data_IF_518845807930
#
_entry.id   IF_518845807930
#
_cell.length_a   1.000
_cell.length_b   1.000
_cell.length_c   1.000
_cell.angle_alpha   90.00
_cell.angle_beta   90.00
_cell.angle_gamma   90.00
#
_symmetry.space_group_name_H-M   'P 1'
#
loop_
_entity.id
_entity.type
_entity.pdbx_description
1 polymer ?
#
# COMPACT_ATOMS: atom_id res chain seq x y z
N UNK A 1 -28.82 -26.70 -14.66
CA UNK A 1 -29.16 -26.41 -12.91
C UNK A 1 -28.31 -25.08 -12.72
N UNK A 2 -28.37 -24.30 -11.55
CA UNK A 2 -27.57 -23.47 -10.91
C UNK A 2 -27.35 -23.42 -9.76
N UNK A 3 -25.45 -23.78 -9.45
CA UNK A 3 -24.70 -23.92 -8.32
C UNK A 3 -25.48 -23.35 -6.77
N UNK A 4 -25.34 -21.84 -7.13
CA UNK A 4 -25.85 -21.05 -5.95
C UNK A 4 -27.06 -20.18 -6.61
N UNK A 5 -27.88 -19.97 -5.73
CA UNK A 5 -29.42 -19.24 -5.15
C UNK A 5 -29.10 -18.43 -4.60
N UNK A 6 -29.81 -17.91 -4.95
CA UNK A 6 -30.23 -16.57 -3.74
C UNK A 6 -30.63 -17.21 -2.08
N UNK A 7 -31.66 -17.36 -2.28
CA UNK A 7 -32.18 -18.85 -0.86
C UNK A 7 -31.13 -19.42 -1.09
N UNK A 8 -30.75 -19.64 0.26
CA UNK A 8 -30.07 -21.04 0.95
C UNK A 8 -30.68 -22.16 0.90
N UNK A 9 -32.01 -22.47 1.33
CA UNK A 9 -32.35 -23.45 1.48
C UNK A 9 -32.89 -24.23 -0.24
N UNK A 10 -32.74 -23.50 -1.51
CA UNK A 10 -32.98 -23.88 -2.81
C UNK A 10 -31.53 -24.21 -3.60
N UNK A 11 -30.43 -24.09 -2.61
CA UNK A 11 -29.47 -24.52 -3.20
C UNK A 11 -29.06 -26.01 -3.41
N UNK A 12 -28.34 -26.53 -4.35
CA UNK A 12 -28.40 -27.74 -4.66
C UNK A 12 -27.35 -28.36 -3.06
N UNK A 13 -27.88 -29.55 -2.55
CA UNK A 13 -27.06 -30.17 -1.47
C UNK A 13 -27.80 -29.59 -0.21
N UNK A 14 -28.76 -28.74 -0.25
CA UNK A 14 -29.19 -28.12 0.85
C UNK A 14 -30.50 -29.14 1.23
N UNK A 15 -30.82 -29.79 0.15
CA UNK A 15 -32.64 -30.27 0.82
C UNK A 15 -31.70 -32.19 1.66
N UNK A 16 -32.84 -32.90 2.09
CA UNK A 16 -32.50 -33.69 2.52
C UNK A 16 -32.51 -35.02 1.38
N UNK A 17 -32.11 -36.38 1.41
CA UNK A 17 -32.04 -37.55 0.20
C UNK A 17 -33.27 -37.24 -0.38
N UNK A 18 -34.48 -37.41 0.16
CA UNK A 18 -35.54 -37.17 -0.63
C UNK A 18 -36.22 -35.98 -1.30
N UNK A 19 -35.51 -34.84 -1.23
CA UNK A 19 -35.58 -33.77 -1.88
C UNK A 19 -35.03 -33.43 -3.52
N UNK A 20 -35.34 -32.70 -4.08
CA UNK A 20 -34.78 -32.92 -5.94
C UNK A 20 -33.32 -31.68 -5.70
N UNK A 21 -32.94 -31.12 -4.37
CA UNK A 21 -32.05 -30.31 -4.57
C UNK A 21 -31.09 -31.49 -3.30
N UNK A 22 -31.04 -32.47 -3.15
CA UNK A 22 -30.18 -33.27 -2.19
C UNK A 22 -28.84 -33.17 -2.75
N UNK A 23 -27.86 -34.03 -1.59
CA UNK A 23 -26.41 -33.69 -1.93
C UNK A 23 -26.04 -34.51 -3.40
N UNK A 24 -27.03 -35.97 -3.63
CA UNK A 24 -26.87 -36.40 -4.48
C UNK A 24 -27.31 -36.08 -5.94
N UNK A 25 -28.04 -34.78 -5.88
CA UNK A 25 -28.38 -34.06 -6.68
C UNK A 25 -27.33 -33.22 -7.19
N UNK A 26 -26.53 -32.32 -5.99
CA UNK A 26 -25.09 -31.81 -6.49
C UNK A 26 -23.95 -32.30 -6.59
N UNK A 27 -23.93 -33.84 -6.29
CA UNK A 27 -22.74 -34.41 -6.85
C UNK A 27 -22.94 -34.48 -8.09
N UNK A 28 -24.04 -35.18 -9.19
CA UNK A 28 -24.30 -35.40 -10.42
C UNK A 28 -24.55 -34.08 -11.30
N UNK A 29 -24.34 -32.76 -10.39
CA UNK A 29 -24.19 -31.69 -11.41
C UNK A 29 -22.96 -31.37 -12.56
N UNK A 30 -23.15 -31.09 -13.68
CA UNK A 30 -21.89 -31.18 -14.81
C UNK A 30 -20.64 -30.27 -14.33
N UNK A 31 -20.71 -29.70 -13.50
CA UNK A 31 -19.56 -28.94 -13.10
C UNK A 31 -18.48 -30.01 -12.59
N UNK A 32 -19.36 -30.46 -11.75
CA UNK A 32 -18.69 -32.00 -11.03
C UNK A 32 -18.18 -33.17 -11.57
N UNK A 33 -18.59 -33.36 -13.11
CA UNK A 33 -18.25 -34.45 -13.82
C UNK A 33 -17.41 -34.93 -13.47
N UNK A 34 -15.98 -34.29 -13.58
CA UNK A 34 -14.40 -34.70 -13.34
C UNK A 34 -13.97 -35.46 -12.31
N UNK A 35 -14.95 -35.04 -11.25
CA UNK A 35 -14.62 -35.90 -10.16
C UNK A 35 -15.49 -37.21 -9.77
N UNK A 36 -14.25 -38.18 -9.64
CA UNK A 36 -14.71 -39.56 -9.44
C UNK A 36 -15.12 -39.81 -7.74
N UNK A 37 -15.93 -39.08 -7.31
CA UNK A 37 -16.35 -39.26 -5.68
C UNK A 37 -15.98 -40.56 -5.16
N UNK A 38 -16.36 -41.86 -5.40
CA UNK A 38 -15.62 -42.99 -4.89
C UNK A 38 -15.06 -43.29 -4.74
N UNK A 39 -13.93 -42.84 -6.03
CA UNK A 39 -12.04 -43.00 -5.93
C UNK A 39 -11.60 -42.17 -4.81
N UNK A 40 -12.31 -40.81 -4.73
CA UNK A 40 -11.58 -39.59 -3.92
C UNK A 40 -10.63 -40.14 -2.98
N UNK A 41 -11.01 -40.80 -1.93
CA UNK A 41 -10.09 -41.02 -1.00
C UNK A 41 -8.98 -41.78 -1.20
N UNK A 42 -8.66 -42.12 -2.59
CA UNK A 42 -7.85 -43.14 -2.60
C UNK A 42 -6.64 -42.25 -3.81
N UNK A 43 -7.37 -41.05 -3.81
CA UNK A 43 -6.24 -40.01 -4.71
C UNK A 43 -5.25 -39.63 -4.08
N UNK A 44 -3.75 -38.92 -4.20
CA UNK A 44 -2.90 -38.67 -3.57
C UNK A 44 -3.31 -37.26 -3.16
N UNK A 45 -3.40 -36.55 -2.49
CA UNK A 45 -3.56 -35.18 -2.23
C UNK A 45 -2.60 -33.79 -2.25
N UNK A 46 -3.47 -33.04 -3.51
CA UNK A 46 -2.31 -32.04 -3.88
C UNK A 46 -1.49 -31.60 -2.87
N UNK A 47 0.15 -31.18 -3.93
CA UNK A 47 0.81 -30.38 -3.15
C UNK A 47 0.77 -30.41 -1.97
N UNK A 48 0.98 -30.67 -0.85
CA UNK A 48 1.12 -30.47 0.52
C UNK A 48 2.61 -29.44 0.81
N UNK A 49 2.64 -28.02 1.06
CA UNK A 49 4.29 -27.48 0.86
C UNK A 49 4.36 -27.76 2.21
N UNK A 50 5.59 -27.95 2.46
CA UNK A 50 6.48 -28.24 3.78
C UNK A 50 6.18 -27.38 5.09
N UNK A 51 5.83 -28.00 6.14
CA UNK A 51 5.60 -26.75 6.90
C UNK A 51 6.91 -25.77 7.14
N UNK A 52 6.87 -24.52 7.08
CA UNK A 52 7.92 -23.44 7.29
C UNK A 52 8.42 -23.75 8.75
N UNK A 53 9.63 -24.32 8.94
CA UNK A 53 10.47 -24.27 10.21
C UNK A 53 9.98 -22.43 11.03
N UNK A 54 9.58 -22.73 11.76
CA UNK A 54 9.73 -21.81 12.79
C UNK A 54 10.87 -21.81 13.34
N UNK A 55 11.27 -20.38 13.03
CA UNK A 55 12.94 -20.27 14.13
C UNK A 55 12.35 -20.30 15.87
N UNK A 56 13.50 -21.39 16.17
CA UNK A 56 13.11 -21.66 17.45
C UNK A 56 13.80 -20.80 18.64
N UNK A 57 14.09 -19.69 17.82
CA UNK A 57 14.81 -18.43 18.87
C UNK A 57 13.75 -17.83 19.83
N UNK A 58 13.87 -17.70 20.54
CA UNK A 58 13.33 -16.53 22.15
C UNK A 58 12.59 -15.50 21.59
N UNK A 59 13.17 -14.91 20.38
CA UNK A 59 12.50 -13.76 19.32
C UNK A 59 11.66 -13.67 18.86
N UNK A 60 11.01 -15.13 18.80
CA UNK A 60 9.33 -15.15 18.42
C UNK A 60 8.24 -14.30 19.26
N UNK A 61 8.21 -13.31 18.19
CA UNK A 61 6.89 -12.43 18.53
C UNK A 61 5.92 -13.47 17.70
N UNK A 62 4.81 -14.10 18.81
CA UNK A 62 3.73 -14.75 18.14
C UNK A 62 2.97 -13.92 18.16
N UNK A 63 2.82 -12.53 18.86
CA UNK A 63 1.54 -11.67 18.64
C UNK A 63 0.75 -11.92 19.57
N UNK A 64 1.06 -13.02 21.14
CA UNK A 64 0.29 -13.26 22.19
C UNK A 64 1.06 -12.86 23.76
N UNK A 65 2.07 -11.54 23.12
CA UNK A 65 2.87 -11.08 24.24
C UNK A 65 2.25 -9.80 24.07
N UNK A 66 2.09 -9.18 25.54
CA UNK A 66 1.62 -7.99 26.11
C UNK A 66 2.92 -7.00 25.90
N UNK A 67 4.09 -7.30 25.13
CA UNK A 67 5.21 -6.27 24.58
C UNK A 67 3.81 -5.25 23.54
N UNK A 68 2.94 -6.33 22.71
CA UNK A 68 2.26 -5.58 21.69
C UNK A 68 1.18 -5.11 22.12
N UNK A 69 0.52 -4.80 23.38
CA UNK A 69 0.04 -3.71 23.72
C UNK A 69 0.53 -2.16 24.59
N UNK A 70 2.20 -2.29 24.21
CA UNK A 70 3.13 -1.51 25.09
C UNK A 70 3.14 -0.79 23.60
N UNK A 71 3.62 -1.02 22.47
CA UNK A 71 4.07 -0.50 21.16
C UNK A 71 3.30 0.04 20.36
N UNK A 72 2.50 0.49 20.39
CA UNK A 72 1.64 1.46 20.28
C UNK A 72 0.33 2.12 20.21
N UNK A 73 0.38 3.00 20.63
CA UNK A 73 -0.87 3.84 20.75
C UNK A 73 -1.84 3.26 19.96
N UNK A 74 -2.98 3.42 20.45
CA UNK A 74 -4.52 3.05 19.43
C UNK A 74 -5.00 4.45 18.33
N UNK A 75 -4.88 4.59 17.29
CA UNK A 75 -5.64 4.96 17.01
C UNK A 75 -7.25 5.44 17.40
N UNK A 76 -7.86 6.86 17.70
CA UNK A 76 -8.76 6.65 17.77
C UNK A 76 -9.83 6.67 17.01
N UNK A 77 -10.87 5.30 17.48
CA UNK A 77 -12.27 5.13 16.60
C UNK A 77 -12.98 6.42 16.45
N UNK A 78 -13.27 6.77 15.09
CA UNK A 78 -13.38 8.19 14.45
C UNK A 78 -15.04 7.43 13.82
N UNK A 79 -15.72 7.73 15.52
CA UNK A 79 -17.76 6.92 14.85
C UNK A 79 -18.14 8.18 13.75
N UNK A 80 -18.27 7.96 12.74
CA UNK A 80 -19.40 8.59 12.19
C UNK A 80 -20.32 8.79 12.23
N UNK A 81 -20.84 10.23 12.99
CA UNK A 81 -22.23 10.71 13.02
C UNK A 81 -22.74 10.40 11.62
N UNK A 82 -23.87 10.37 11.67
CA UNK A 82 -25.02 9.80 10.06
C UNK A 82 -24.99 11.87 9.77
N UNK A 83 -24.57 11.83 8.18
CA UNK A 83 -25.06 13.14 7.27
C UNK A 83 -26.37 13.33 7.51
N UNK A 84 -26.78 14.02 8.04
CA UNK A 84 -28.24 14.69 7.84
C UNK A 84 -28.31 15.63 6.77
N UNK A 85 -29.19 15.73 5.42
CA UNK A 85 -29.17 16.28 4.12
C UNK A 85 -29.75 17.49 4.68
N UNK A 86 -28.86 18.64 4.19
CA UNK A 86 -29.67 20.21 3.83
C UNK A 86 -28.90 21.30 3.70
N UNK A 87 -28.68 22.14 3.21
CA UNK A 87 -28.80 22.94 2.86
C UNK A 87 -27.62 23.77 1.89
N UNK A 88 -27.37 24.14 0.86
CA UNK A 88 -26.67 24.67 0.20
C UNK A 88 -26.23 25.97 0.52
N UNK A 89 -25.09 26.43 0.97
CA UNK A 89 -24.69 28.12 1.37
C UNK A 89 -23.57 27.88 0.71
N UNK A 90 -22.86 29.06 -0.37
CA UNK A 90 -21.94 29.29 -1.10
C UNK A 90 -21.16 29.82 0.29
N UNK A 91 -19.64 29.62 0.64
CA UNK A 91 -18.54 29.78 1.67
C UNK A 91 -17.61 30.45 0.88
N UNK A 92 -17.33 31.91 1.12
CA UNK A 92 -16.10 32.68 0.58
C UNK A 92 -14.95 32.06 1.70
N UNK A 93 -14.08 31.54 1.08
CA UNK A 93 -12.54 31.30 1.85
C UNK A 93 -12.01 32.54 2.29
N UNK A 94 -12.57 32.65 3.72
CA UNK A 94 -11.74 33.84 4.38
C UNK A 94 -10.34 32.86 5.04
N UNK A 95 -9.30 33.04 4.48
CA UNK A 95 -8.11 32.83 4.92
C UNK A 95 -7.10 33.75 6.20
N UNK A 96 -8.10 33.19 7.32
CA UNK A 96 -7.43 33.85 8.53
C UNK A 96 -7.79 33.06 9.81
N UNK A 97 -6.68 31.82 10.34
CA UNK A 97 -6.76 31.19 11.26
C UNK A 97 -6.23 29.68 11.18
N UNK A 98 -4.93 30.20 10.58
CA UNK A 98 -3.15 29.20 11.04
C UNK A 98 -3.02 28.82 12.22
N UNK A 99 -3.68 28.26 13.25
CA UNK A 99 -3.14 28.35 14.85
C UNK A 99 -1.99 27.62 14.54
N UNK A 100 -0.86 28.37 14.86
CA UNK A 100 0.63 28.11 15.17
C UNK A 100 0.89 27.52 15.83
N UNK A 101 1.44 26.42 15.89
CA UNK A 101 2.45 25.64 16.61
C UNK A 101 3.08 24.62 16.14
N UNK A 102 4.31 25.27 15.42
CA UNK A 102 5.70 24.45 15.73
C UNK A 102 6.94 25.39 14.86
N UNK A 103 7.74 25.65 15.22
CA UNK A 103 9.47 26.20 13.92
C UNK A 103 8.74 24.76 12.86
N UNK A 104 8.33 25.01 12.13
CA UNK A 104 8.69 23.73 10.96
C UNK A 104 9.53 24.14 10.12
N UNK A 105 11.02 23.85 11.39
CA UNK A 105 12.44 23.47 10.33
C UNK A 105 12.21 22.14 9.90
N UNK A 106 11.99 21.87 9.20
CA UNK A 106 11.93 20.72 7.96
C UNK A 106 13.55 20.40 7.56
N UNK A 107 14.70 21.00 8.09
CA UNK A 107 16.13 20.68 7.74
C UNK A 107 16.61 19.99 8.40
N UNK A 108 15.82 19.35 9.74
CA UNK A 108 15.84 17.95 10.26
C UNK A 108 16.15 16.97 9.29
N UNK A 109 14.86 16.97 8.39
CA UNK A 109 14.84 16.03 7.38
C UNK A 109 16.15 15.92 6.39
N UNK A 110 16.88 16.58 6.72
CA UNK A 110 18.53 16.85 5.50
C UNK A 110 19.28 15.80 5.63
N UNK A 111 19.48 15.06 6.59
CA UNK A 111 20.32 14.12 7.12
C UNK A 111 19.88 12.96 6.50
N UNK A 112 19.02 12.92 5.93
CA UNK A 112 18.15 11.77 5.46
C UNK A 112 18.85 11.86 3.71
N UNK A 113 18.95 12.22 3.26
CA UNK A 113 19.49 12.83 1.88
C UNK A 113 20.90 12.69 1.23
N UNK A 114 20.88 12.39 0.04
CA UNK A 114 22.17 11.82 -0.26
C UNK A 114 22.22 12.77 -1.26
N UNK A 115 23.89 13.49 -1.25
CA UNK A 115 24.43 14.69 -1.96
C UNK A 115 24.53 14.12 -3.31
N UNK A 116 24.36 14.96 -4.25
CA UNK A 116 23.81 16.36 -4.39
C UNK A 116 22.11 16.92 -4.47
N UNK A 117 21.28 15.41 -4.12
CA UNK A 117 20.15 15.41 -3.39
C UNK A 117 19.36 16.40 -2.19
N UNK A 118 17.94 17.22 -3.41
CA UNK A 118 17.28 17.78 -2.71
C UNK A 118 16.24 17.68 -2.11
N UNK A 119 15.27 17.67 -0.91
CA UNK A 119 13.94 17.80 -0.48
C UNK A 119 13.27 18.79 -1.40
N UNK A 120 12.18 18.15 -2.32
CA UNK A 120 11.47 18.62 -3.41
C UNK A 120 10.09 19.09 -2.10
N UNK A 121 9.76 17.99 -1.23
CA UNK A 121 8.67 18.23 -0.88
C UNK A 121 8.04 17.18 0.61
N UNK A 122 7.81 17.68 2.04
CA UNK A 122 7.55 16.72 3.02
C UNK A 122 6.76 16.69 3.71
N UNK A 123 6.23 15.42 4.57
CA UNK A 123 5.35 15.97 5.17
C UNK A 123 5.00 14.49 6.11
N UNK A 124 3.63 14.61 7.32
CA UNK A 124 3.51 13.82 7.99
C UNK A 124 2.15 12.76 7.05
N UNK A 125 2.19 11.37 7.21
CA UNK A 125 1.75 10.74 6.43
C UNK A 125 1.70 9.12 7.45
N UNK A 126 0.49 8.36 7.46
CA UNK A 126 0.42 6.88 7.89
C UNK A 126 0.78 5.80 6.66
N UNK A 127 1.39 5.21 6.68
CA UNK A 127 1.73 4.08 6.06
C UNK A 127 1.12 2.61 6.35
N UNK A 128 0.67 1.95 5.23
CA UNK A 128 0.40 1.37 6.56
C UNK A 128 1.36 -0.36 5.86
N UNK A 129 0.97 -0.95 7.45
CA UNK A 129 2.42 -2.00 7.76
C UNK A 129 1.61 -3.37 8.05
N UNK A 130 1.33 -4.63 6.98
CA UNK A 130 0.37 -5.48 7.73
C UNK A 130 -1.00 -5.20 8.01
N UNK A 131 -1.55 -5.31 9.01
CA UNK A 131 -3.07 -5.11 9.38
C UNK A 131 -3.04 -3.38 9.98
N UNK A 132 -1.77 -2.98 9.70
CA UNK A 132 -1.82 -1.71 10.80
C UNK A 132 -1.25 -0.51 9.86
N UNK A 133 -1.33 0.79 10.81
CA UNK A 133 -0.82 2.25 9.38
C UNK A 133 0.01 2.60 10.70
N UNK A 134 1.61 3.15 10.32
CA UNK A 134 2.55 3.73 11.30
C UNK A 134 2.79 5.20 10.60
N UNK A 135 2.68 5.96 11.25
CA UNK A 135 3.25 7.28 11.18
C UNK A 135 4.62 7.84 10.77
N UNK A 136 4.43 8.12 9.84
CA UNK A 136 6.01 8.44 8.99
C UNK A 136 6.21 9.51 8.44
N UNK A 137 7.22 10.25 8.45
CA UNK A 137 7.52 11.68 7.90
C UNK A 137 8.38 10.95 6.23
N UNK A 138 7.50 11.55 5.55
CA UNK A 138 7.33 10.77 3.91
C UNK A 138 8.10 12.40 3.54
N UNK A 139 9.30 12.21 2.50
CA UNK A 139 10.07 13.08 1.82
C UNK A 139 10.34 12.62 0.71
N UNK A 140 9.99 13.37 -0.17
CA UNK A 140 9.66 13.19 -1.63
C UNK A 140 11.09 14.38 -2.45
N UNK A 141 12.13 14.01 -2.68
CA UNK A 141 13.77 14.60 -3.54
C UNK A 141 12.99 14.90 -4.84
N UNK A 142 14.10 15.07 -5.43
CA UNK A 142 14.45 15.88 -6.74
C UNK A 142 14.89 14.46 -7.77
N UNK A 143 15.43 13.63 -6.93
CA UNK A 143 15.76 12.65 -7.57
C UNK A 143 14.90 11.09 -7.51
N UNK A 144 15.04 10.39 -8.39
CA UNK A 144 14.20 9.54 -8.45
C UNK A 144 14.00 8.56 -6.91
N UNK A 145 13.40 8.93 -6.14
CA UNK A 145 13.07 8.67 -4.78
C UNK A 145 12.72 9.58 -3.81
N UNK A 146 12.01 8.39 -2.99
CA UNK A 146 10.78 8.81 -2.09
C UNK A 146 10.76 7.88 -0.50
N UNK A 147 11.50 8.62 0.45
CA UNK A 147 12.19 7.81 1.70
C UNK A 147 11.20 8.17 2.48
N UNK A 148 10.67 7.30 3.65
CA UNK A 148 10.11 7.53 4.59
C UNK A 148 10.87 7.17 5.94
N UNK A 149 10.62 8.26 7.05
CA UNK A 149 11.31 7.83 8.14
C UNK A 149 10.56 7.97 9.20
N UNK A 150 10.97 7.33 10.86
CA UNK A 150 10.58 7.39 11.57
C UNK A 150 10.21 9.24 12.26
N UNK A 151 9.14 9.87 12.60
CA UNK A 151 9.58 10.98 12.58
C UNK A 151 9.55 11.35 14.70
N UNK A 152 9.65 10.72 15.11
CA UNK A 152 9.84 10.49 16.24
C UNK A 152 11.09 9.91 17.03
N UNK A 153 11.74 9.00 16.31
CA UNK A 153 12.79 8.62 16.43
C UNK A 153 14.00 8.89 15.80
N UNK A 154 13.51 9.76 15.10
CA UNK A 154 14.98 10.62 13.83
C UNK A 154 15.88 8.99 12.85
N UNK A 155 14.85 7.91 12.73
CA UNK A 155 15.37 6.60 12.27
C UNK A 155 14.82 6.30 10.74
N UNK A 156 16.06 6.11 9.76
CA UNK A 156 15.57 5.47 8.15
C UNK A 156 15.03 4.12 8.61
N UNK A 157 13.53 4.42 7.92
CA UNK A 157 12.51 3.33 7.57
C UNK A 157 12.61 2.35 6.46
N UNK A 158 12.96 3.16 5.35
CA UNK A 158 13.48 3.10 3.81
C UNK A 158 12.97 3.85 2.90
N UNK A 159 12.54 3.41 1.70
CA UNK A 159 12.34 4.18 1.11
C UNK A 159 11.59 3.66 -0.57
N UNK A 160 10.77 4.09 -1.46
CA UNK A 160 9.99 3.87 -2.65
C UNK A 160 11.05 3.45 -3.74
N UNK A 161 11.72 2.74 -4.16
CA UNK A 161 12.91 2.96 -5.13
C UNK A 161 11.64 2.73 -6.69
N UNK A 162 12.08 3.91 -7.49
CA UNK A 162 11.44 4.18 -9.24
C UNK A 162 13.06 4.02 -9.56
N UNK A 163 13.21 3.89 -11.05
CA UNK A 163 13.84 4.60 -12.17
C UNK A 163 13.08 5.23 -13.43
N UNK A 164 14.27 6.17 -13.97
CA UNK A 164 13.28 6.64 -14.81
C UNK A 164 12.85 6.13 -15.77
N UNK A 165 13.11 4.81 -16.32
CA UNK A 165 12.20 3.65 -17.08
C UNK A 165 11.41 3.06 -15.99
N UNK A 166 11.38 3.03 -15.09
CA UNK A 166 10.95 2.21 -14.41
C UNK A 166 10.13 3.31 -13.02
N UNK A 167 9.27 3.93 -13.40
CA UNK A 167 8.54 5.02 -12.52
C UNK A 167 7.41 4.44 -11.42
N UNK A 168 7.08 5.24 -10.61
CA UNK A 168 5.93 4.87 -9.70
C UNK A 168 4.82 5.47 -10.18
N UNK A 169 4.27 5.09 -9.81
CA UNK A 169 2.34 5.19 -10.32
C UNK A 169 1.30 6.21 -8.97
N UNK A 170 1.03 6.77 -8.97
CA UNK A 170 -0.08 7.40 -8.12
C UNK A 170 -1.04 6.98 -8.48
N UNK A 171 -2.33 6.47 -7.60
CA UNK A 171 -3.40 6.10 -7.14
C UNK A 171 -4.04 6.62 -6.11
N UNK A 172 -4.85 8.15 -6.53
CA UNK A 172 -6.02 8.67 -5.72
C UNK A 172 -6.84 7.91 -5.39
N UNK A 173 -7.59 7.55 -4.03
CA UNK A 173 -8.16 6.87 -3.29
C UNK A 173 -9.76 8.05 -2.89
N UNK A 174 -8.94 9.29 -2.64
CA UNK A 174 -9.49 10.11 -1.91
C UNK A 174 -9.16 10.97 -1.12
N UNK A 175 -9.71 12.39 -0.51
CA UNK A 175 -8.58 13.55 -0.44
C UNK A 175 -7.45 13.03 0.72
N UNK A 176 -7.79 11.82 1.39
CA UNK A 176 -6.35 11.77 2.27
C UNK A 176 -6.11 10.33 1.83
N UNK A 177 -6.42 9.60 1.16
CA UNK A 177 -5.51 8.11 1.05
C UNK A 177 -5.47 8.37 -0.71
N UNK A 178 -4.13 7.74 -1.06
CA UNK A 178 -3.14 7.43 -2.34
C UNK A 178 -2.73 6.13 -2.25
N UNK A 179 -2.40 5.09 -3.01
CA UNK A 179 -1.17 4.33 -3.48
C UNK A 179 -0.37 5.05 -4.26
N UNK A 180 1.27 4.69 -3.59
CA UNK A 180 1.83 4.26 -4.81
C UNK A 180 2.56 3.13 -5.11
N UNK A 181 2.82 2.99 -6.10
CA UNK A 181 2.67 1.60 -6.82
C UNK A 181 3.91 1.86 -7.57
N UNK A 182 4.70 0.64 -6.98
CA UNK A 182 6.24 0.56 -7.61
C UNK A 182 6.33 -0.59 -8.47
N UNK A 183 6.99 0.12 -9.64
CA UNK A 183 6.96 -0.82 -11.05
C UNK A 183 8.19 -1.72 -10.97
N UNK A 184 9.66 -1.46 -9.90
CA UNK A 184 10.38 -1.85 -9.68
C UNK A 184 10.36 -3.23 -8.91
N UNK A 185 9.65 -3.29 -8.02
CA UNK A 185 9.50 -4.02 -7.08
C UNK A 185 7.81 -4.99 -7.25
N UNK A 186 7.07 -4.19 -8.08
CA UNK A 186 5.45 -4.89 -8.33
C UNK A 186 4.68 -4.56 -6.66
N UNK A 187 4.96 -3.72 -5.49
CA UNK A 187 5.00 -3.47 -4.61
C UNK A 187 3.96 -2.06 -4.54
N UNK A 188 2.36 -2.00 -4.18
CA UNK A 188 1.71 -1.32 -3.81
C UNK A 188 2.12 -0.49 -2.10
N UNK A 189 2.20 0.94 -2.09
CA UNK A 189 2.41 1.00 -1.38
C UNK A 189 1.19 1.81 -0.29
N UNK A 190 0.04 1.68 0.72
CA UNK A 190 -0.70 2.71 0.74
C UNK A 190 -0.69 3.33 2.41
N UNK A 191 -0.99 4.50 1.63
CA UNK A 191 -0.55 5.96 2.34
C UNK A 191 -1.98 7.03 2.58
N UNK A 192 -1.86 7.49 4.15
CA UNK A 192 -2.55 8.44 4.42
C UNK A 192 -2.24 9.52 4.86
N UNK A 193 -2.63 10.67 4.19
CA UNK A 193 -2.13 11.89 5.05
C UNK A 193 -3.37 12.57 5.84
N UNK A 194 -3.42 13.12 7.06
CA UNK A 194 -4.00 13.12 7.49
C UNK A 194 -4.84 14.38 7.22
N UNK A 195 -3.89 15.42 6.71
CA UNK A 195 -4.12 16.66 6.23
C UNK A 195 -5.06 16.93 4.96
N UNK A 196 -4.88 15.85 4.09
CA UNK A 196 -5.81 15.80 3.19
C UNK A 196 -5.23 16.05 2.04
N UNK A 197 -3.93 15.72 1.88
CA UNK A 197 -2.91 16.34 0.68
C UNK A 197 -3.10 15.35 -0.15
N UNK A 198 -4.01 14.16 0.01
CA UNK A 198 -3.65 12.90 -1.30
C UNK A 198 -3.16 13.31 -2.63
N UNK A 199 -3.95 14.43 -3.24
CA UNK A 199 -4.03 14.26 -4.63
C UNK A 199 -2.37 15.19 -5.00
N UNK A 200 -2.21 16.39 -4.35
CA UNK A 200 -0.80 17.15 -4.21
C UNK A 200 0.55 16.03 -4.09
N UNK A 201 0.19 15.27 -2.96
CA UNK A 201 1.32 13.96 -3.51
C UNK A 201 1.39 13.55 -4.58
N UNK A 202 0.17 13.06 -4.86
CA UNK A 202 0.19 12.32 -6.19
C UNK A 202 0.87 13.41 -7.74
N UNK A 203 0.32 14.74 -7.11
CA UNK A 203 0.92 15.89 -8.66
C UNK A 203 2.25 16.34 -8.52
N UNK A 204 2.83 15.92 -7.16
CA UNK A 204 4.10 16.22 -6.87
C UNK A 204 5.27 15.40 -7.24
N UNK A 205 4.96 13.98 -7.17
CA UNK A 205 5.01 12.74 -7.81
C UNK A 205 5.54 13.08 -9.04
N UNK A 206 4.66 13.53 -9.68
CA UNK A 206 4.23 13.04 -11.33
C UNK A 206 5.32 14.17 -11.50
N UNK A 207 5.00 15.25 -11.20
CA UNK A 207 5.61 16.79 -11.48
C UNK A 207 7.31 15.87 -11.78
N UNK A 208 7.96 15.69 -10.55
CA UNK A 208 9.23 15.32 -10.62
C UNK A 208 9.57 13.97 -11.35
N UNK A 209 8.93 13.36 -11.34
CA UNK A 209 8.84 12.46 -12.97
C UNK A 209 9.15 12.84 -14.05
N UNK A 210 8.20 13.63 -14.25
CA UNK A 210 8.29 14.38 -15.58
C UNK A 210 9.50 15.33 -15.91
N UNK A 211 9.83 16.02 -14.72
CA UNK A 211 11.02 16.69 -15.06
C UNK A 211 12.68 15.92 -14.94
N UNK A 212 12.53 14.56 -14.59
CA UNK A 212 13.66 13.61 -14.19
C UNK A 212 13.73 13.03 -15.60
N UNK A 213 12.62 12.66 -16.83
CA UNK A 213 12.59 12.48 -17.89
C UNK A 213 12.82 13.56 -18.70
N UNK A 214 12.87 14.92 -18.68
CA UNK A 214 13.36 16.07 -19.44
C UNK A 214 14.72 16.31 -19.03
N UNK A 215 15.13 16.23 -18.32
CA UNK A 215 16.83 16.25 -17.77
C UNK A 215 17.75 15.09 -18.52
N UNK A 216 17.14 13.91 -18.81
CA UNK A 216 17.43 12.94 -19.16
C UNK A 216 17.57 13.00 -20.52
N UNK A 217 16.79 13.16 -21.04
CA UNK A 217 16.65 13.64 -22.64
C UNK A 217 17.90 14.51 -23.11
N UNK A 218 17.93 15.44 -22.22
CA UNK A 218 19.03 16.77 -22.53
C UNK A 218 20.41 16.91 -21.93
N UNK A 219 20.54 15.69 -21.38
CA UNK A 219 21.96 15.25 -21.11
C UNK A 219 22.17 13.94 -22.11
N UNK A 220 22.40 13.78 -23.21
CA UNK A 220 23.43 12.88 -23.82
C UNK A 220 24.68 12.52 -23.42
N UNK A 221 25.24 10.94 -23.34
CA UNK A 221 26.36 11.06 -22.32
C UNK A 221 27.87 11.44 -22.99
N UNK A 222 27.84 12.19 -22.62
CA UNK A 222 29.43 13.07 -22.67
C UNK A 222 30.70 12.27 -22.39
N UNK A 223 30.87 11.10 -21.87
CA UNK A 223 31.64 10.62 -21.92
C UNK A 223 32.38 9.23 -22.05
N UNK A 224 32.85 9.40 -23.61
CA UNK A 224 33.62 8.45 -23.83
C UNK A 224 34.87 8.72 -24.45
N UNK A 225 35.72 8.68 -23.36
CA UNK A 225 37.29 8.90 -23.34
C UNK A 225 37.56 8.96 -24.62
N UNK A 226 38.67 9.98 -24.75
CA UNK A 226 40.09 9.93 -25.88
C UNK A 226 40.55 9.29 -25.33
N UNK A 227 40.79 8.29 -26.12
CA UNK A 227 41.85 7.13 -26.34
C UNK A 227 43.34 8.16 -26.72
N UNK A 228 44.07 9.06 -26.67
CA UNK A 228 45.29 9.85 -27.22
C UNK A 228 46.50 8.37 -27.42
N UNK A 229 46.39 8.15 -28.47
CA UNK A 229 47.44 7.20 -29.00
C UNK A 229 48.74 7.81 -30.11
N UNK A 230 49.67 8.31 -29.45
CA UNK A 230 50.87 8.69 -29.87
C UNK A 230 52.05 8.09 -29.98
N UNK A 231 52.57 7.72 -30.68
CA UNK A 231 54.02 6.82 -30.35
C UNK A 231 53.67 5.23 -30.78
#
# INVERSE_FOLDING_TARGET
MKLLKVNDTERLGAGDDSSTNSYAVLKAHPFFEPIAWGELEHKQAPFTPDASKFPSDEAMHDGSSDEWLMEGEATPIVTSTRHSLGGATSVTVNMDSIDVATPTNNAKWEVFLKAPERRVFTGLIYKRKGLFSKKRQLILTDHPRLLYVDPDTMEYKGEIPWTIDRPVKCHVKNAKEFDVVCSVTGRAYHISDPGGGASMWADLINAVLLENRHLSTVRPTSLAQSGVSLA
#
